data_IF_235930641309
#
_entry.id   IF_235930641309
#
_cell.length_a   1.000
_cell.length_b   1.000
_cell.length_c   1.000
_cell.angle_alpha   90.00
_cell.angle_beta   90.00
_cell.angle_gamma   90.00
#
_symmetry.space_group_name_H-M   'P 1'
#
loop_
_entity.id
_entity.type
_entity.pdbx_description
1 polymer ?
#
# COMPACT_ATOMS: atom_id res chain seq x y z
N UNK A 1 0.85 -6.31 13.37
CA UNK A 1 1.26 -5.44 12.51
C UNK A 1 -0.47 -5.14 11.52
N UNK A 2 -0.14 -6.80 10.88
CA UNK A 2 -1.23 -7.07 10.13
C UNK A 2 -2.51 -6.98 10.93
N UNK A 3 -2.64 -7.14 11.91
CA UNK A 3 -3.95 -6.99 12.99
C UNK A 3 -4.14 -5.59 13.31
N UNK A 4 -3.45 -4.64 13.32
CA UNK A 4 -3.97 -3.15 13.30
C UNK A 4 -4.46 -2.90 11.99
N UNK A 5 -4.28 -3.41 10.74
CA UNK A 5 -5.06 -3.04 9.92
C UNK A 5 -5.97 -4.30 9.15
N UNK A 6 -6.29 -5.39 9.73
CA UNK A 6 -7.28 -5.91 9.37
C UNK A 6 -8.13 -6.48 10.60
N UNK A 7 -8.11 -6.32 12.06
CA UNK A 7 -8.73 -6.47 12.93
C UNK A 7 -10.07 -5.63 12.93
N UNK A 8 -11.33 -6.15 12.82
CA UNK A 8 -12.64 -5.36 13.71
C UNK A 8 -12.40 -5.45 14.69
N UNK A 9 -13.18 -4.11 15.32
CA UNK A 9 -13.25 -3.54 16.60
C UNK A 9 -12.42 -3.26 17.35
N UNK A 10 -11.41 -1.96 16.62
CA UNK A 10 -10.88 -0.81 17.19
C UNK A 10 -11.83 -0.12 17.01
N UNK A 11 -11.98 0.79 18.30
CA UNK A 11 -12.76 2.10 17.91
C UNK A 11 -12.55 2.90 17.23
N UNK A 12 -11.36 2.93 16.24
CA UNK A 12 -10.78 3.84 15.51
C UNK A 12 -9.89 2.78 14.48
N UNK A 13 -10.58 2.06 13.02
CA UNK A 13 -9.95 1.51 12.00
C UNK A 13 -8.69 2.28 11.37
N UNK A 14 -7.53 1.59 10.55
CA UNK A 14 -6.99 2.68 9.81
C UNK A 14 -8.07 2.71 8.51
N UNK A 15 -8.38 4.00 8.01
CA UNK A 15 -8.69 4.56 6.46
C UNK A 15 -7.30 4.84 5.48
N UNK A 16 -6.65 5.38 6.15
CA UNK A 16 -5.19 5.91 4.97
C UNK A 16 -3.83 5.49 6.01
N UNK A 17 -3.23 4.46 5.04
CA UNK A 17 -2.39 4.08 5.43
C UNK A 17 -0.43 4.84 4.42
N UNK A 18 -0.06 4.98 5.39
CA UNK A 18 1.15 5.48 4.80
C UNK A 18 2.40 5.64 4.97
N UNK A 19 3.49 4.35 4.24
CA UNK A 19 4.46 3.94 5.15
C UNK A 19 5.59 3.83 3.38
N UNK A 20 6.97 3.50 4.23
CA UNK A 20 8.10 3.87 2.94
C UNK A 20 8.16 2.25 2.57
N UNK A 21 8.69 2.09 1.49
CA UNK A 21 9.25 0.78 0.99
C UNK A 21 9.41 -0.13 1.64
N UNK A 22 10.16 0.09 3.04
CA UNK A 22 11.03 -1.13 3.60
C UNK A 22 9.56 -1.68 4.71
N UNK A 23 8.83 -0.94 4.90
CA UNK A 23 7.44 -1.42 6.09
C UNK A 23 6.89 -2.21 4.73
N UNK A 24 6.53 -1.58 3.42
CA UNK A 24 6.05 -2.84 2.99
C UNK A 24 6.28 -4.28 2.96
N UNK A 25 7.83 -4.16 2.42
CA UNK A 25 8.88 -5.43 2.71
C UNK A 25 8.59 -6.03 3.46
N UNK A 26 8.68 -5.54 4.56
CA UNK A 26 8.34 -6.43 6.50
C UNK A 26 7.21 -7.24 5.99
N UNK A 27 5.91 -6.01 5.90
CA UNK A 27 4.70 -6.53 5.63
C UNK A 27 4.34 -8.13 4.50
N UNK A 28 4.69 -7.45 3.23
CA UNK A 28 4.79 -8.95 2.45
C UNK A 28 5.18 -9.99 3.31
N UNK A 29 6.60 -10.02 3.45
CA UNK A 29 7.85 -10.92 3.91
C UNK A 29 6.58 -11.97 5.17
N UNK A 30 6.25 -10.97 6.10
CA UNK A 30 5.35 -11.39 7.52
C UNK A 30 4.07 -12.13 6.45
N UNK A 31 3.30 -11.45 6.14
CA UNK A 31 2.17 -12.29 5.05
C UNK A 31 2.64 -13.60 4.95
N UNK A 32 3.81 -13.65 3.82
CA UNK A 32 4.50 -14.70 2.89
C UNK A 32 4.51 -15.81 4.20
N UNK A 33 5.02 -15.76 5.11
CA UNK A 33 5.91 -16.52 6.24
C UNK A 33 4.65 -17.35 6.82
N UNK A 34 3.40 -16.20 7.09
CA UNK A 34 2.20 -16.63 8.27
C UNK A 34 1.14 -16.86 8.07
N UNK A 35 0.69 -16.51 6.83
CA UNK A 35 -0.89 -16.20 6.24
C UNK A 35 -0.67 -16.65 5.23
N UNK A 36 0.19 -16.75 4.07
CA UNK A 36 0.06 -17.19 2.95
C UNK A 36 -0.84 -18.60 2.31
N UNK A 37 0.06 -19.44 3.83
CA UNK A 37 -0.68 -21.17 3.19
C UNK A 37 -1.71 -21.31 3.68
N UNK A 38 -2.54 -20.31 4.39
CA UNK A 38 -4.07 -20.07 5.04
C UNK A 38 -4.94 -19.63 3.99
N UNK A 39 -5.45 -20.03 2.77
CA UNK A 39 -6.37 -19.34 1.78
C UNK A 39 -7.60 -18.44 2.38
N UNK A 40 -8.26 -19.06 3.65
CA UNK A 40 -9.20 -18.71 4.52
C UNK A 40 -8.58 -17.21 5.03
N UNK A 41 -7.50 -17.21 5.42
CA UNK A 41 -6.69 -15.70 5.74
C UNK A 41 -6.39 -14.89 4.80
N UNK A 42 -5.97 -15.25 3.93
CA UNK A 42 -5.37 -14.50 2.25
C UNK A 42 -6.96 -13.72 1.63
N UNK A 43 -8.14 -14.34 1.79
CA UNK A 43 -9.34 -14.02 1.33
C UNK A 43 -9.67 -12.73 2.56
N UNK A 44 -10.16 -12.93 3.45
CA UNK A 44 -9.91 -12.16 4.79
C UNK A 44 -9.33 -11.19 5.05
N UNK A 45 -7.95 -11.00 4.58
CA UNK A 45 -6.65 -10.29 4.50
C UNK A 45 -7.55 -8.79 3.26
N UNK A 46 -7.53 -9.42 2.06
CA UNK A 46 -7.79 -8.69 1.04
C UNK A 46 -9.38 -7.80 1.13
N UNK A 47 -10.34 -9.04 1.49
CA UNK A 47 -11.43 -8.14 1.88
C UNK A 47 -11.44 -6.87 2.81
N UNK A 48 -10.92 -6.87 4.23
CA UNK A 48 -10.69 -6.31 5.49
C UNK A 48 -9.98 -5.11 5.15
N UNK A 49 -8.70 -5.24 3.83
CA UNK A 49 -7.91 -4.00 3.48
C UNK A 49 -8.72 -3.42 2.37
N UNK A 50 -9.83 -4.01 1.72
CA UNK A 50 -10.60 -3.45 0.66
C UNK A 50 -11.63 -2.55 1.19
N UNK A 51 -12.55 -2.91 2.23
CA UNK A 51 -13.29 -2.73 3.18
C UNK A 51 -13.21 -1.68 4.00
N UNK A 52 -11.74 -1.51 4.62
CA UNK A 52 -11.52 -0.45 6.09
C UNK A 52 -10.32 0.73 5.34
N UNK A 53 -9.56 0.50 4.44
CA UNK A 53 -8.47 1.24 4.13
C UNK A 53 -8.98 2.08 2.18
N UNK A 54 -9.38 3.06 2.46
CA UNK A 54 -9.23 3.68 1.13
C UNK A 54 -8.19 4.60 0.91
N UNK A 55 -6.89 4.43 1.42
CA UNK A 55 -6.25 4.94 0.61
C UNK A 55 -4.49 4.34 0.85
N UNK A 56 -3.87 3.71 0.38
CA UNK A 56 -2.19 3.67 1.06
C UNK A 56 -1.31 3.83 -0.67
N UNK A 57 -0.54 4.64 0.44
CA UNK A 57 0.80 5.29 0.59
C UNK A 57 1.46 5.63 0.44
N UNK A 58 3.02 5.35 -1.01
CA UNK A 58 3.75 4.82 -0.40
C UNK A 58 5.18 6.27 -0.85
N UNK A 59 6.07 6.56 -0.05
CA UNK A 59 6.76 7.49 -0.13
C UNK A 59 8.32 7.58 0.37
N UNK A 60 9.15 8.49 0.16
CA UNK A 60 10.15 8.95 0.75
C UNK A 60 11.50 8.48 -0.14
N UNK A 61 11.04 7.37 -0.75
CA UNK A 61 12.27 6.39 -1.38
C UNK A 61 11.29 5.75 -2.81
N UNK A 62 12.38 5.48 -3.65
CA UNK A 62 11.35 4.45 -4.98
C UNK A 62 11.17 3.62 -4.93
N UNK A 63 9.59 3.21 -5.12
CA UNK A 63 8.67 2.15 -4.52
C UNK A 63 9.22 0.79 -5.65
N UNK A 64 9.56 -0.32 -5.62
CA UNK A 64 9.99 -1.55 -6.41
C UNK A 64 8.84 -2.10 -7.01
N UNK A 65 8.70 -1.89 -8.44
CA UNK A 65 7.81 -2.64 -8.73
C UNK A 65 7.41 -3.89 -8.41
N UNK A 66 8.30 -4.71 -7.67
CA UNK A 66 7.70 -6.04 -7.00
C UNK A 66 7.23 -6.21 -5.90
N UNK A 67 7.51 -5.05 -5.16
CA UNK A 67 6.77 -4.46 -3.73
C UNK A 67 4.89 -4.08 -4.25
N UNK A 68 5.49 -3.42 -5.21
CA UNK A 68 3.74 -2.95 -5.71
C UNK A 68 2.86 -4.22 -5.97
N UNK A 69 3.00 -4.73 -7.31
CA UNK A 69 2.68 -5.51 -7.57
C UNK A 69 2.18 -6.68 -6.30
N UNK A 70 2.89 -7.26 -5.56
CA UNK A 70 2.96 -8.06 -4.58
C UNK A 70 1.88 -7.88 -3.41
N UNK A 71 2.12 -6.17 -3.13
CA UNK A 71 1.09 -5.53 -2.19
C UNK A 71 0.19 -5.74 -2.82
N UNK A 72 -0.23 -5.59 -4.15
CA UNK A 72 -1.75 -5.59 -5.11
C UNK A 72 -2.39 -6.59 -5.19
N UNK A 73 -1.29 -7.82 -5.07
CA UNK A 73 -2.35 -9.04 -4.73
C UNK A 73 -2.49 -9.70 -3.65
N UNK A 74 -1.72 -9.25 -2.62
CA UNK A 74 -2.59 -9.32 -1.45
C UNK A 74 -3.49 -8.60 -0.89
N UNK A 75 -3.36 -7.14 -1.07
CA UNK A 75 -4.36 -5.99 -0.45
C UNK A 75 -6.02 -6.14 -1.52
N UNK A 76 -5.63 -5.85 -2.72
CA UNK A 76 -6.39 -5.48 -3.90
C UNK A 76 -6.35 -4.20 -4.18
N UNK A 77 -4.95 -3.56 -3.08
CA UNK A 77 -4.74 -1.72 -3.18
C UNK A 77 -3.20 -1.95 -4.09
N UNK A 78 -3.48 -0.67 -4.85
CA UNK A 78 -2.53 -0.17 -5.84
C UNK A 78 -2.07 0.92 -5.28
N UNK A 79 -0.56 0.88 -5.07
CA UNK A 79 -0.08 1.82 -3.79
C UNK A 79 0.07 3.10 -4.61
N UNK A 80 0.04 4.34 -3.78
CA UNK A 80 -0.14 5.65 -4.57
C UNK A 80 1.26 5.91 -4.41
N UNK A 81 2.33 5.99 -5.33
CA UNK A 81 4.07 6.21 -5.10
C UNK A 81 4.24 8.13 -5.08
N UNK A 82 4.50 8.41 -3.96
CA UNK A 82 4.76 9.65 -3.71
C UNK A 82 6.10 10.25 -3.54
N UNK A 83 6.75 10.83 -3.62
CA UNK A 83 7.94 11.68 -4.02
C UNK A 83 7.69 13.27 -3.29
N UNK A 84 8.49 13.21 -2.19
CA UNK A 84 8.33 14.59 -1.30
C UNK A 84 9.60 14.74 -0.62
N UNK A 85 10.02 16.03 -0.56
CA UNK A 85 11.22 16.62 0.21
C UNK A 85 10.71 17.42 1.31
N UNK A 86 11.34 17.61 2.56
CA UNK A 86 11.00 19.04 3.45
C UNK A 86 11.37 20.19 2.75
N UNK A 87 12.04 20.39 2.40
CA UNK A 87 12.38 21.75 1.20
C UNK A 87 11.45 21.84 0.04
N UNK A 88 10.78 21.08 -0.28
CA UNK A 88 10.13 21.32 -1.61
C UNK A 88 8.33 20.67 -1.68
N UNK A 89 8.46 20.30 -0.19
CA UNK A 89 6.99 19.52 0.17
C UNK A 89 6.91 18.00 -0.66
N UNK A 90 5.51 18.06 -0.77
CA UNK A 90 5.36 16.97 -1.79
C UNK A 90 5.21 17.57 -3.62
N UNK A 91 6.50 16.80 -4.03
CA UNK A 91 6.81 17.62 -5.38
C UNK A 91 6.27 16.68 -6.44
N UNK A 92 6.04 15.45 -6.54
CA UNK A 92 6.01 14.93 -7.74
C UNK A 92 4.93 13.09 -7.09
N UNK A 93 3.93 12.79 -7.57
CA UNK A 93 2.95 11.77 -7.26
C UNK A 93 2.40 11.16 -8.66
N UNK A 94 2.04 10.04 -8.25
CA UNK A 94 1.27 9.20 -9.30
C UNK A 94 0.19 10.03 -9.20
N UNK A 95 -1.17 9.98 -10.22
CA UNK A 95 -2.22 10.24 -10.62
C UNK A 95 -2.99 9.96 -9.21
N UNK A 96 -4.01 10.72 -8.37
CA UNK A 96 -4.67 10.10 -7.19
C UNK A 96 -5.56 9.25 -7.96
N UNK A 97 -6.10 9.59 -9.01
CA UNK A 97 -7.23 8.69 -9.84
C UNK A 97 -6.97 8.58 -11.29
N UNK A 98 -7.00 7.23 -11.52
CA UNK A 98 -6.46 6.81 -12.60
C UNK A 98 -5.72 5.57 -12.65
N UNK A 99 -5.01 5.34 -13.80
CA UNK A 99 -3.63 4.08 -13.57
C UNK A 99 -2.91 4.80 -12.87
N UNK A 100 -2.20 3.84 -11.82
CA UNK A 100 -0.97 4.02 -11.27
C UNK A 100 0.37 3.01 -11.49
N UNK A 101 1.30 3.65 -12.48
CA UNK A 101 2.67 2.72 -12.88
C UNK A 101 3.38 2.83 -11.55
N UNK A 102 4.34 2.00 -11.36
CA UNK A 102 4.88 1.86 -10.27
C UNK A 102 6.41 2.67 -10.98
N UNK A 103 6.89 3.53 -10.30
CA UNK A 103 7.86 4.24 -10.29
C UNK A 103 7.94 5.50 -11.51
N UNK A 104 6.19 5.78 -12.08
CA UNK A 104 6.82 6.88 -12.92
C UNK A 104 5.51 7.54 -12.02
N UNK A 105 6.23 8.90 -11.62
CA UNK A 105 5.81 10.12 -10.62
C UNK A 105 5.27 10.83 -11.23
N UNK A 106 4.74 11.17 -12.39
CA UNK A 106 4.55 12.55 -13.02
C UNK A 106 3.43 11.92 -14.42
N UNK A 107 2.35 12.56 -14.63
CA UNK A 107 1.76 12.51 -16.12
C UNK A 107 1.84 13.37 -16.66
N UNK A 108 2.75 13.32 -18.00
CA UNK A 108 2.30 14.34 -19.04
C UNK A 108 0.92 14.36 -19.38
N UNK A 109 -0.03 14.97 -19.19
CA UNK A 109 -1.41 14.51 -20.20
C UNK A 109 -1.60 16.23 -21.50
N UNK A 110 -1.02 15.60 -22.62
CA UNK A 110 -1.67 16.74 -23.43
C UNK A 110 -2.67 16.78 -23.80
#
# INVERSE_FOLDING_TARGET
>A
AWEYLVQPGFEQHVTVFTAVPTIYSKLIHDYDAKLASRPQTRDFVREQCSQMIRLMMCGSAALPESIHRRWSEITGHSLLERYGMTECGMALTNPLNGERIPGLIYSYKE
#
